data_IF_686543389323
#
_entry.id   IF_686543389323
#
_cell.length_a   1.000
_cell.length_b   1.000
_cell.length_c   1.000
_cell.angle_alpha   90.00
_cell.angle_beta   90.00
_cell.angle_gamma   90.00
#
_symmetry.space_group_name_H-M   'P 1'
#
loop_
_entity.id
_entity.type
_entity.pdbx_description
1 polymer ?
#
# COMPACT_ATOMS: atom_id res chain seq x y z
N UNK A 1 -8.87 7.00 15.64
CA UNK A 1 -8.05 6.99 14.45
C UNK A 1 -9.15 6.44 13.86
N UNK A 2 -9.31 7.73 12.50
CA UNK A 2 -10.45 7.43 11.44
C UNK A 2 -9.28 6.53 10.13
N UNK A 3 -10.45 5.57 10.07
CA UNK A 3 -10.36 4.56 9.27
C UNK A 3 -10.65 5.22 7.57
N UNK A 4 -9.75 4.73 6.84
CA UNK A 4 -10.59 5.01 5.16
C UNK A 4 -10.56 3.97 4.64
N UNK A 5 -11.50 3.87 3.89
CA UNK A 5 -12.00 2.33 2.60
C UNK A 5 -11.52 3.14 1.20
N UNK A 6 -10.58 1.97 0.82
CA UNK A 6 -9.79 2.13 -0.35
C UNK A 6 -10.61 1.26 -1.04
N UNK A 7 -11.08 0.92 -2.65
CA UNK A 7 -11.26 -0.02 -3.32
C UNK A 7 -10.76 -0.24 -4.43
N UNK A 8 -10.45 -1.88 -4.55
CA UNK A 8 -8.91 -1.90 -5.25
C UNK A 8 -9.29 -3.10 -6.15
N UNK A 9 -9.00 -3.57 -7.97
CA UNK A 9 -9.08 -4.81 -7.77
C UNK A 9 -7.55 -5.18 -8.62
N UNK A 10 -8.25 -6.74 -8.51
CA UNK A 10 -6.81 -7.25 -8.53
C UNK A 10 -6.70 -7.98 -9.97
N UNK A 11 -5.98 -8.91 -10.26
CA UNK A 11 -5.89 -10.09 -11.49
C UNK A 11 -6.51 -11.23 -10.65
N UNK A 12 -7.25 -12.00 -10.83
CA UNK A 12 -7.97 -13.10 -10.62
C UNK A 12 -7.20 -14.32 -9.90
N UNK A 13 -5.69 -14.68 -9.82
CA UNK A 13 -4.82 -15.14 -9.59
C UNK A 13 -4.32 -14.57 -7.86
N UNK A 14 -4.35 -13.19 -8.01
CA UNK A 14 -3.84 -12.65 -6.76
C UNK A 14 -5.05 -12.55 -5.99
N UNK A 15 -6.49 -12.57 -6.69
CA UNK A 15 -7.73 -12.77 -5.67
C UNK A 15 -7.76 -14.59 -5.51
N UNK A 16 -7.67 -15.13 -5.41
CA UNK A 16 -8.06 -16.63 -5.72
C UNK A 16 -6.85 -17.28 -4.03
N UNK A 17 -5.22 -16.29 -3.82
CA UNK A 17 -4.28 -16.79 -3.41
C UNK A 17 -4.45 -15.83 -2.30
N UNK A 18 -5.18 -14.70 -2.24
CA UNK A 18 -5.48 -13.94 -1.00
C UNK A 18 -7.08 -14.68 -0.14
N UNK A 19 -8.27 -15.53 -1.02
CA UNK A 19 -9.23 -16.62 -0.69
C UNK A 19 -8.29 -17.47 0.20
N UNK A 20 -7.48 -17.89 -0.78
CA UNK A 20 -6.61 -19.47 -0.02
C UNK A 20 -6.05 -19.12 1.43
N UNK A 21 -5.26 -18.08 1.19
CA UNK A 21 -4.89 -17.71 2.84
C UNK A 21 -5.77 -17.65 3.90
N UNK A 22 -6.83 -16.67 3.45
CA UNK A 22 -7.49 -16.15 4.07
C UNK A 22 -9.07 -17.18 5.16
N UNK A 23 -8.53 -18.04 3.92
CA UNK A 23 -10.35 -19.04 4.63
C UNK A 23 -9.26 -19.99 5.95
N UNK A 24 -8.15 -20.25 6.14
CA UNK A 24 -7.78 -21.21 7.66
C UNK A 24 -7.63 -20.24 8.66
N UNK A 25 -7.68 -18.82 8.33
CA UNK A 25 -7.95 -17.65 9.24
C UNK A 25 -9.05 -17.60 10.16
N UNK A 26 -10.20 -17.54 9.07
CA UNK A 26 -11.16 -17.38 9.38
C UNK A 26 -11.57 -16.05 9.48
N UNK A 27 -10.59 -15.46 8.35
CA UNK A 27 -11.02 -14.10 7.96
C UNK A 27 -11.30 -14.28 6.26
N UNK A 28 -12.12 -12.56 6.21
CA UNK A 28 -12.22 -12.29 4.47
C UNK A 28 -10.77 -12.03 4.28
N UNK A 29 -10.73 -12.20 2.79
CA UNK A 29 -9.91 -11.65 1.87
C UNK A 29 -8.86 -10.27 1.99
N UNK A 30 -10.05 -8.99 2.09
CA UNK A 30 -10.24 -7.50 2.52
C UNK A 30 -9.05 -7.64 3.70
N UNK A 31 -9.88 -8.04 4.94
CA UNK A 31 -9.22 -8.16 6.15
C UNK A 31 -7.78 -9.13 6.26
N UNK A 32 -7.64 -9.94 5.32
CA UNK A 32 -6.31 -10.49 5.32
C UNK A 32 -5.10 -9.87 4.51
N UNK A 33 -5.90 -9.29 3.40
CA UNK A 33 -4.89 -8.34 2.27
C UNK A 33 -4.80 -7.02 3.65
N UNK A 34 -5.36 -6.50 4.33
CA UNK A 34 -4.90 -5.28 5.68
C UNK A 34 -4.23 -5.66 6.72
N UNK A 35 -3.93 -6.93 6.99
CA UNK A 35 -3.33 -7.47 7.78
C UNK A 35 -1.78 -7.63 7.25
N UNK A 36 -1.45 -7.76 6.14
CA UNK A 36 -0.36 -8.01 5.18
C UNK A 36 0.04 -6.57 5.49
N UNK A 37 -0.70 -5.25 5.09
CA UNK A 37 -0.17 -4.22 4.79
C UNK A 37 0.21 -3.46 6.28
N UNK A 38 -0.60 -4.02 7.43
CA UNK A 38 -0.30 -3.05 8.48
C UNK A 38 1.04 -3.75 9.07
N UNK A 39 1.22 -5.38 8.50
CA UNK A 39 2.58 -5.67 9.28
C UNK A 39 3.72 -5.33 8.44
N UNK A 40 3.62 -5.00 7.05
CA UNK A 40 5.11 -4.49 5.81
C UNK A 40 5.33 -3.33 6.88
N UNK A 41 4.17 -2.52 7.12
CA UNK A 41 4.54 -0.96 7.47
C UNK A 41 5.22 -0.86 8.99
N UNK A 42 4.45 -2.09 10.17
CA UNK A 42 5.18 -2.39 11.26
C UNK A 42 6.42 -2.56 11.14
N UNK A 43 7.02 -3.69 10.23
CA UNK A 43 8.15 -4.00 9.91
C UNK A 43 9.13 -2.94 9.59
N UNK A 44 8.48 -2.04 9.08
CA UNK A 44 9.39 -0.85 7.89
C UNK A 44 9.93 -1.46 7.00
N UNK A 45 8.72 -2.58 6.28
CA UNK A 45 9.14 -2.77 4.79
C UNK A 45 8.81 -3.48 3.50
N UNK A 46 7.33 -2.46 3.50
CA UNK A 46 6.67 -2.45 2.66
C UNK A 46 7.34 -2.31 1.13
N UNK A 47 7.13 -3.41 0.35
CA UNK A 47 7.55 -3.91 -0.62
C UNK A 47 7.43 -2.78 -1.91
N UNK A 48 8.66 -1.68 -1.89
CA UNK A 48 8.49 -0.53 -2.89
C UNK A 48 8.69 -1.50 -4.17
N UNK A 49 8.09 -1.20 -4.77
CA UNK A 49 8.28 -1.54 -6.60
C UNK A 49 9.25 -0.75 -7.15
N UNK A 50 9.70 -0.75 -8.21
CA UNK A 50 10.45 0.01 -9.07
C UNK A 50 9.54 1.50 -9.61
N UNK A 51 8.18 0.79 -10.13
CA UNK A 51 7.43 2.05 -10.43
C UNK A 51 7.07 2.91 -9.66
N UNK A 52 7.00 2.58 -8.10
CA UNK A 52 6.01 3.06 -7.01
C UNK A 52 7.29 4.06 -7.09
N UNK A 53 8.74 3.70 -6.59
CA UNK A 53 10.07 4.43 -6.79
C UNK A 53 9.76 5.59 -8.20
N UNK A 54 9.68 5.36 -9.07
CA UNK A 54 9.24 6.25 -10.54
C UNK A 54 7.94 6.96 -9.96
N UNK A 55 6.80 6.83 -9.03
CA UNK A 55 5.81 7.47 -9.31
C UNK A 55 6.15 8.35 -7.48
N UNK A 56 6.86 8.43 -7.06
CA UNK A 56 7.32 9.01 -5.67
C UNK A 56 8.66 9.87 -6.35
N UNK A 57 8.89 9.59 -7.16
CA UNK A 57 10.36 10.87 -8.05
C UNK A 57 9.84 11.75 -8.64
N UNK A 58 8.70 11.25 -9.88
CA UNK A 58 7.95 12.21 -10.43
C UNK A 58 7.16 12.69 -9.27
N UNK A 59 6.74 12.35 -8.49
CA UNK A 59 5.86 13.65 -7.72
C UNK A 59 6.25 14.38 -6.66
N UNK A 60 7.90 14.06 -6.56
CA UNK A 60 8.48 14.72 -5.80
C UNK A 60 9.56 16.02 -6.38
N UNK A 61 9.70 15.51 -8.06
CA UNK A 61 10.17 16.25 -9.10
C UNK A 61 9.04 17.68 -9.46
N UNK A 62 7.89 17.49 -8.45
CA UNK A 62 6.84 18.01 -9.44
C UNK A 62 6.40 19.13 -8.25
N UNK A 63 6.95 18.70 -6.87
CA UNK A 63 6.90 19.85 -6.06
C UNK A 63 7.82 20.82 -5.80
N UNK A 64 6.93 22.35 -5.97
CA UNK A 64 7.87 23.59 -5.85
C UNK A 64 8.34 23.35 -5.18
N UNK A 65 9.75 24.11 -5.77
CA UNK A 65 10.96 24.41 -4.78
C UNK A 65 10.26 25.25 -3.52
N UNK A 66 10.23 24.64 -2.24
CA UNK A 66 9.94 25.80 -0.98
C UNK A 66 10.98 26.89 -1.18
N UNK A 67 10.49 27.69 -1.82
CA UNK A 67 11.52 28.78 -1.70
C UNK A 67 11.74 29.04 -0.20
N UNK A 68 13.02 28.94 0.43
CA UNK A 68 13.37 29.43 2.12
C UNK A 68 13.27 30.96 1.38
N UNK A 69 12.19 31.29 2.31
CA UNK A 69 12.10 32.67 2.36
C UNK A 69 13.08 32.76 3.61
N UNK A 70 14.07 33.30 3.12
CA UNK A 70 15.32 33.95 3.98
C UNK A 70 15.17 35.32 4.60
N UNK A 71 14.91 35.89 5.55
CA UNK A 71 14.63 37.20 5.94
C UNK A 71 15.88 37.60 6.80
#
# INVERSE_FOLDING_TARGET
MEKRRFNLSLPEHIAQELERYSAPLSSNPTEYAGLIVRKWYADGCPPVTPEESRLREAANAIKPARKSSTK
#
